data_IF_821137090011
#
_entry.id   IF_821137090011
#
_cell.length_a   1.000
_cell.length_b   1.000
_cell.length_c   1.000
_cell.angle_alpha   90.00
_cell.angle_beta   90.00
_cell.angle_gamma   90.00
#
_symmetry.space_group_name_H-M   'P 1'
#
loop_
_entity.id
_entity.type
_entity.pdbx_description
1 polymer ?
#
# COMPACT_ATOMS: atom_id res chain seq x y z
N UNK A 1 8.73 -7.92 -1.28
CA UNK A 1 8.91 -8.44 -2.54
C UNK A 1 8.60 -7.06 -3.30
N UNK A 2 9.41 -6.19 -4.40
CA UNK A 2 9.25 -5.39 -5.17
C UNK A 2 8.82 -6.12 -6.23
N UNK A 3 8.21 -5.80 -7.62
CA UNK A 3 7.57 -6.43 -8.47
C UNK A 3 8.49 -5.84 -9.82
N UNK A 4 9.50 -6.80 -10.28
CA UNK A 4 10.16 -6.33 -11.48
C UNK A 4 9.37 -7.03 -12.41
N UNK A 5 8.93 -6.04 -13.63
CA UNK A 5 7.99 -6.09 -15.30
C UNK A 5 7.92 -6.97 -15.66
N UNK A 6 9.28 -8.44 -15.75
CA UNK A 6 9.70 -9.29 -16.82
C UNK A 6 10.07 -10.52 -16.50
N UNK A 7 9.82 -11.36 -15.14
CA UNK A 7 9.76 -12.56 -14.70
C UNK A 7 8.87 -12.94 -13.97
N UNK A 8 8.44 -14.20 -13.36
CA UNK A 8 7.37 -14.43 -12.28
C UNK A 8 8.08 -15.02 -10.86
N UNK A 9 9.50 -14.70 -11.41
CA UNK A 9 10.25 -14.50 -9.96
C UNK A 9 10.17 -13.06 -8.90
N UNK A 10 10.04 -13.55 -7.56
CA UNK A 10 10.05 -12.40 -6.82
C UNK A 10 11.17 -12.33 -6.50
N UNK A 11 11.71 -11.54 -6.65
CA UNK A 11 13.10 -10.91 -6.17
C UNK A 11 13.28 -10.73 -4.54
N UNK A 12 13.66 -11.60 -3.67
CA UNK A 12 13.66 -11.32 -2.29
C UNK A 12 14.22 -9.94 -2.28
N UNK A 13 14.09 -9.34 -1.47
CA UNK A 13 14.21 -7.72 -1.09
C UNK A 13 15.04 -7.81 0.22
N UNK A 14 16.51 -7.35 0.51
CA UNK A 14 17.16 -7.49 1.69
C UNK A 14 16.32 -6.72 2.08
N UNK A 15 15.81 -5.32 1.87
CA UNK A 15 15.16 -4.20 2.91
C UNK A 15 14.07 -4.53 3.44
N UNK A 16 13.31 -5.13 2.47
CA UNK A 16 11.77 -5.73 3.12
C UNK A 16 11.81 -7.07 2.64
N UNK A 17 12.06 -7.98 3.21
CA UNK A 17 11.98 -9.80 3.74
C UNK A 17 10.64 -10.43 3.46
N UNK A 18 9.88 -9.23 3.79
CA UNK A 18 8.33 -10.25 3.92
C UNK A 18 7.51 -10.59 2.60
N UNK A 19 6.75 -11.74 3.25
CA UNK A 19 5.65 -11.42 1.87
C UNK A 19 4.47 -10.45 1.64
N UNK A 20 3.75 -10.16 0.84
CA UNK A 20 2.58 -9.23 0.74
C UNK A 20 2.16 -9.54 -0.54
N UNK A 21 0.78 -8.96 -0.39
CA UNK A 21 -0.30 -8.87 -1.10
C UNK A 21 -1.30 -7.69 -0.98
N UNK A 22 -2.33 -7.30 -2.22
CA UNK A 22 -2.80 -6.19 -2.13
C UNK A 22 -4.07 -6.80 -2.01
N UNK A 23 -5.47 -5.85 -1.32
CA UNK A 23 -6.54 -5.98 -1.45
C UNK A 23 -7.33 -4.47 -2.20
N UNK A 24 -7.79 -5.00 -3.22
CA UNK A 24 -8.39 -3.78 -3.90
C UNK A 24 -8.98 -2.86 -2.95
N UNK A 25 -9.53 -1.50 -3.58
CA UNK A 25 -10.08 -0.87 -2.82
C UNK A 25 -11.72 -0.98 -2.75
N UNK A 26 -12.41 -1.13 -1.96
CA UNK A 26 -13.78 -1.91 -1.25
C UNK A 26 -14.12 -2.67 -2.49
N UNK A 27 -13.18 -4.03 -2.00
CA UNK A 27 -13.12 -4.90 -2.40
C UNK A 27 -14.00 -6.32 -2.40
N UNK A 28 -14.70 -6.05 -1.08
CA UNK A 28 -15.98 -6.74 -0.88
C UNK A 28 -16.22 -5.67 0.24
N UNK A 29 -17.39 -6.20 1.23
CA UNK A 29 -18.04 -5.43 1.99
C UNK A 29 -17.44 -5.64 3.45
N UNK A 30 -16.72 -6.42 3.71
CA UNK A 30 -15.35 -6.64 4.89
C UNK A 30 -14.55 -5.51 4.79
N UNK A 31 -13.58 -5.35 3.75
CA UNK A 31 -12.91 -4.46 3.60
C UNK A 31 -13.54 -2.96 3.01
N UNK A 32 -14.67 -2.58 2.48
CA UNK A 32 -15.02 -1.26 2.64
C UNK A 32 -15.41 -0.97 4.04
N UNK A 33 -15.75 -2.13 4.91
CA UNK A 33 -16.23 -1.15 6.25
C UNK A 33 -15.30 -1.04 7.12
N UNK A 34 -13.73 -1.93 7.02
CA UNK A 34 -12.61 -1.36 7.83
C UNK A 34 -12.15 0.02 6.93
N UNK A 35 -12.15 -0.02 5.42
CA UNK A 35 -11.26 1.64 4.92
C UNK A 35 -12.96 2.49 4.90
N UNK A 36 -13.62 2.68 5.63
CA UNK A 36 -14.81 3.55 5.84
C UNK A 36 -14.23 3.91 7.64
N UNK A 37 -14.02 3.05 8.21
CA UNK A 37 -13.90 3.14 9.47
C UNK A 37 -12.48 4.06 9.89
N UNK A 38 -11.31 3.36 8.65
CA UNK A 38 -10.32 4.52 8.64
C UNK A 38 -10.45 5.96 8.61
N UNK A 39 -11.49 5.96 7.48
CA UNK A 39 -11.65 7.32 6.82
C UNK A 39 -12.28 7.98 8.37
N UNK A 40 -13.10 7.34 9.24
CA UNK A 40 -13.93 8.14 10.23
C UNK A 40 -12.52 8.66 10.92
N UNK A 41 -11.92 7.41 11.72
CA UNK A 41 -10.77 7.72 12.69
C UNK A 41 -9.62 8.66 12.14
N UNK A 42 -9.74 8.53 10.98
CA UNK A 42 -8.26 9.12 10.61
C UNK A 42 -8.92 11.04 10.39
N UNK A 43 -10.09 11.10 10.13
CA UNK A 43 -10.88 12.30 9.58
C UNK A 43 -10.17 12.57 8.41
N UNK A 44 -9.93 11.45 7.37
CA UNK A 44 -9.00 11.87 5.70
C UNK A 44 -10.10 10.87 5.39
N UNK A 45 -10.42 11.34 3.98
CA UNK A 45 -11.43 11.22 3.05
C UNK A 45 -10.43 9.59 2.37
N UNK A 46 -12.14 8.87 1.93
CA UNK A 46 -11.81 7.47 1.55
C UNK A 46 -10.72 7.43 0.84
N UNK A 47 -10.86 8.31 -0.60
CA UNK A 47 -10.52 8.46 -1.44
C UNK A 47 -8.98 8.51 -1.67
N UNK A 48 -8.35 9.18 -0.49
CA UNK A 48 -7.24 9.56 -0.43
C UNK A 48 -6.15 8.34 -0.21
N UNK A 49 -7.31 7.10 0.22
CA UNK A 49 -6.58 5.81 0.55
C UNK A 49 -5.83 5.01 -0.82
N UNK A 50 -5.00 4.44 -0.59
CA UNK A 50 -4.85 3.38 -1.59
C UNK A 50 -5.12 1.69 -1.49
N UNK A 51 -5.34 0.96 -1.91
CA UNK A 51 -5.26 -0.73 -1.38
C UNK A 51 -4.56 -0.95 -0.50
N UNK A 52 -5.28 -1.32 0.06
CA UNK A 52 -4.64 -2.12 1.35
C UNK A 52 -3.24 -3.17 1.23
N UNK A 53 -2.44 -3.01 1.95
CA UNK A 53 -1.31 -3.99 1.63
C UNK A 53 -1.40 -4.83 2.79
N UNK A 54 -1.32 -6.44 2.36
CA UNK A 54 -1.10 -7.22 3.77
C UNK A 54 0.06 -8.01 3.60
N UNK A 55 0.70 -8.23 4.77
CA UNK A 55 1.67 -8.56 4.64
C UNK A 55 1.78 -9.59 5.65
N UNK A 56 3.21 -10.62 5.61
CA UNK A 56 3.29 -11.71 6.10
C UNK A 56 4.96 -11.54 6.82
N UNK A 57 5.15 -11.65 7.86
CA UNK A 57 6.81 -11.57 8.17
C UNK A 57 7.01 -13.23 9.18
N UNK A 58 7.87 -14.32 9.00
CA UNK A 58 7.96 -15.64 9.21
C UNK A 58 9.48 -14.99 10.27
N UNK A 59 10.06 -15.79 10.74
CA UNK A 59 11.29 -15.95 11.94
C UNK A 59 11.91 -15.17 11.00
N UNK A 60 12.79 -14.09 11.40
CA UNK A 60 13.71 -13.48 11.15
C UNK A 60 13.85 -12.43 10.48
N UNK A 61 12.46 -12.32 9.60
CA UNK A 61 11.98 -11.24 8.32
C UNK A 61 11.44 -9.91 9.21
N UNK A 62 12.21 -9.00 8.23
CA UNK A 62 12.31 -7.43 8.78
C UNK A 62 11.80 -6.41 7.32
N UNK A 63 11.54 -5.50 8.49
CA UNK A 63 11.52 -4.40 7.36
C UNK A 63 12.45 -3.17 8.04
N UNK A 64 14.16 -2.78 6.94
CA UNK A 64 14.46 -1.69 7.38
C UNK A 64 13.74 -0.37 7.68
N UNK A 65 14.77 0.63 8.53
CA UNK A 65 14.40 1.62 8.61
C UNK A 65 13.67 3.31 7.33
N UNK A 66 12.57 2.99 7.20
CA UNK A 66 12.04 3.82 6.13
C UNK A 66 10.85 4.73 6.23
N UNK A 67 10.94 5.67 5.16
CA UNK A 67 9.57 6.75 4.91
C UNK A 67 8.23 6.28 4.08
N UNK A 68 7.72 6.97 4.40
CA UNK A 68 6.16 6.23 4.26
C UNK A 68 6.01 7.14 2.98
N UNK A 69 6.24 8.49 2.82
CA UNK A 69 6.37 9.58 1.77
C UNK A 69 7.52 9.40 0.84
N UNK A 70 7.31 9.87 -0.28
CA UNK A 70 8.13 10.13 -1.25
C UNK A 70 9.27 10.72 -1.21
N UNK A 71 10.42 10.38 -2.00
CA UNK A 71 11.86 11.25 -2.48
C UNK A 71 11.21 11.21 -3.59
N UNK A 72 11.09 10.40 -5.27
CA UNK A 72 10.78 10.85 -5.94
C UNK A 72 9.54 11.49 -6.70
N UNK A 73 9.36 12.59 -7.61
CA UNK A 73 7.93 13.03 -8.07
C UNK A 73 7.41 12.62 -8.55
N UNK A 74 7.64 11.22 -9.54
CA UNK A 74 6.90 10.63 -10.50
C UNK A 74 5.85 9.81 -9.55
N UNK A 75 6.30 9.41 -8.03
CA UNK A 75 5.18 8.88 -7.21
C UNK A 75 4.40 9.92 -6.53
N UNK A 76 4.70 11.33 -6.44
CA UNK A 76 3.75 11.93 -5.92
C UNK A 76 3.05 12.63 -6.91
N UNK A 77 3.12 12.43 -8.09
CA UNK A 77 2.05 12.84 -9.07
C UNK A 77 0.66 11.92 -8.82
N UNK A 78 0.75 10.86 -8.46
CA UNK A 78 -0.53 10.59 -8.05
C UNK A 78 -0.83 9.92 -6.41
N UNK A 79 -1.71 11.44 -6.26
CA UNK A 79 -2.36 11.82 -4.77
C UNK A 79 -1.13 12.46 -3.99
N UNK A 80 -0.21 12.77 -4.44
CA UNK A 80 0.75 13.44 -3.76
C UNK A 80 1.49 12.62 -2.92
N UNK A 81 1.93 13.03 -1.72
CA UNK A 81 2.97 12.07 -0.53
C UNK A 81 1.44 11.74 0.31
N UNK A 82 2.08 10.61 0.98
CA UNK A 82 1.21 10.21 1.80
C UNK A 82 1.20 10.85 2.65
N UNK A 83 0.12 11.46 3.67
CA UNK A 83 0.24 12.31 4.47
C UNK A 83 0.28 11.41 6.00
N UNK A 84 -0.25 10.00 5.83
CA UNK A 84 -0.53 8.80 6.73
C UNK A 84 -0.64 7.70 6.88
N UNK A 85 -0.35 6.53 7.81
CA UNK A 85 -0.21 5.38 7.47
C UNK A 85 -1.07 4.92 8.80
N UNK A 86 -2.05 4.27 8.45
CA UNK A 86 -2.76 3.23 9.39
C UNK A 86 -1.92 1.94 9.21
N UNK A 87 -1.14 1.10 10.24
CA UNK A 87 -0.75 -0.01 10.54
C UNK A 87 -1.30 -1.00 11.77
N UNK A 88 -2.44 -1.93 11.11
CA UNK A 88 -2.86 -2.69 11.62
C UNK A 88 -2.68 -4.36 11.78
N UNK A 89 -2.66 -4.59 12.89
CA UNK A 89 -1.88 -5.63 13.63
C UNK A 89 -2.82 -7.39 13.13
N UNK A 90 -2.42 -8.42 12.62
CA UNK A 90 -3.56 -8.70 12.53
C UNK A 90 -3.63 -10.19 13.29
N UNK A 91 -1.89 -10.34 13.63
CA UNK A 91 -1.77 -11.35 14.77
C UNK A 91 -0.99 -10.95 16.04
N UNK A 92 -1.00 -11.75 17.13
CA UNK A 92 0.25 -11.87 18.23
C UNK A 92 1.16 -12.10 18.17
N UNK A 93 2.38 -11.45 18.19
CA UNK A 93 3.45 -12.24 17.89
C UNK A 93 4.26 -12.15 19.57
N UNK A 94 4.68 -13.23 19.57
CA UNK A 94 5.37 -13.11 21.28
C UNK A 94 6.28 -12.57 21.45
N UNK A 95 7.06 -12.76 20.48
CA UNK A 95 8.73 -11.94 20.50
C UNK A 95 9.11 -11.26 19.32
N UNK A 96 9.79 -10.31 19.42
CA UNK A 96 10.25 -9.32 17.74
C UNK A 96 9.01 -8.73 17.34
N UNK A 97 8.82 -8.50 16.04
CA UNK A 97 7.80 -7.90 15.01
C UNK A 97 7.63 -6.63 15.77
N UNK A 98 8.47 -5.45 16.60
CA UNK A 98 7.84 -4.30 16.69
C UNK A 98 7.92 -3.49 15.74
N UNK A 99 6.86 -2.75 15.37
CA UNK A 99 7.41 -1.41 14.83
C UNK A 99 8.43 0.05 15.61
N UNK A 100 8.94 0.03 14.85
CA UNK A 100 9.92 0.82 15.81
C UNK A 100 10.19 2.57 15.21
N UNK A 101 10.38 3.99 15.61
CA UNK A 101 10.48 5.07 15.57
C UNK A 101 11.77 5.32 16.20
N UNK A 102 13.17 5.15 15.55
CA UNK A 102 14.04 5.47 15.92
C UNK A 102 14.49 7.10 15.63
N UNK A 103 13.75 7.79 15.75
CA UNK A 103 13.68 9.06 15.54
C UNK A 103 13.01 9.92 16.59
N UNK A 104 11.36 9.37 17.01
CA UNK A 104 10.50 9.74 17.53
C UNK A 104 11.19 10.50 19.02
N UNK A 105 10.36 11.53 19.42
CA UNK A 105 10.36 12.33 20.48
C UNK A 105 9.85 11.40 21.71
N UNK A 106 11.03 11.44 22.60
CA UNK A 106 10.88 10.44 23.64
C UNK A 106 11.05 8.68 23.46
N UNK A 107 12.12 8.49 22.24
CA UNK A 107 12.36 6.78 22.02
C UNK A 107 13.32 6.78 23.45
N UNK A 108 13.69 7.08 24.14
CA UNK A 108 14.47 6.65 25.22
C UNK A 108 13.47 7.06 26.33
N UNK A 109 12.38 7.81 26.50
CA UNK A 109 11.79 7.55 27.88
C UNK A 109 10.45 6.39 27.90
N UNK A 110 10.45 5.93 27.24
CA UNK A 110 9.84 4.91 26.74
C UNK A 110 10.21 3.75 27.48
N UNK A 111 9.55 3.35 28.79
CA UNK A 111 10.39 2.06 29.56
C UNK A 111 10.39 0.45 28.54
N UNK A 112 11.32 0.12 28.76
CA UNK A 112 11.25 -1.29 28.12
C UNK A 112 12.47 -2.05 29.22
N UNK A 113 11.86 -3.39 29.47
CA UNK A 113 12.36 -4.51 30.03
C UNK A 113 12.98 -5.32 29.11
N UNK A 114 13.04 -6.61 29.81
CA UNK A 114 13.50 -8.12 29.00
C UNK A 114 12.98 -8.56 27.83
N UNK A 115 11.31 -8.06 27.68
CA UNK A 115 10.70 -8.75 27.24
C UNK A 115 10.85 -7.94 25.45
N UNK A 116 11.35 -6.84 25.53
CA UNK A 116 11.44 -5.92 24.38
C UNK A 116 12.85 -6.48 23.41
N UNK A 117 12.85 -6.85 22.44
CA UNK A 117 13.81 -7.28 21.22
C UNK A 117 15.01 -6.03 21.18
N UNK A 118 16.31 -6.14 20.95
CA UNK A 118 17.25 -5.38 21.09
C UNK A 118 16.90 -4.44 19.64
N UNK A 119 16.13 -4.91 19.14
CA UNK A 119 15.66 -3.83 17.46
C UNK A 119 15.11 -2.74 18.08
N UNK A 120 13.89 -3.05 19.03
CA UNK A 120 12.79 -2.21 19.86
C UNK A 120 13.73 -1.17 20.96
N UNK A 121 14.71 -1.77 21.52
CA UNK A 121 15.15 -0.83 22.80
C UNK A 121 15.97 0.65 21.68
N UNK A 122 16.21 0.38 20.44
CA UNK A 122 16.34 1.60 19.48
C UNK A 122 15.84 2.53 19.41
N UNK A 123 14.49 2.95 19.46
CA UNK A 123 13.39 3.80 19.37
C UNK A 123 11.78 4.01 19.97
N UNK A 124 10.95 4.37 19.58
CA UNK A 124 9.60 4.42 20.56
C UNK A 124 9.31 2.84 19.60
N UNK A 125 8.70 2.19 20.68
CA UNK A 125 8.31 0.67 20.00
C UNK A 125 7.05 0.20 20.30
N UNK A 126 5.84 -0.10 19.20
CA UNK A 126 4.72 -0.47 19.54
C UNK A 126 4.77 -2.16 19.18
N UNK A 127 4.41 -2.56 20.31
CA UNK A 127 4.50 -4.32 20.10
C UNK A 127 3.20 -4.96 19.29
N UNK A 128 3.09 -5.60 18.60
CA UNK A 128 2.54 -6.25 17.52
C UNK A 128 1.10 -6.82 18.16
N UNK A 129 -0.09 -6.27 18.88
CA UNK A 129 -1.30 -7.28 19.36
C UNK A 129 -2.44 -7.15 18.29
N UNK A 130 -2.91 -8.64 18.02
CA UNK A 130 -4.11 -8.62 17.15
C UNK A 130 -5.25 -7.82 17.50
N UNK A 131 -5.77 -6.75 16.50
CA UNK A 131 -6.53 -6.06 16.71
C UNK A 131 -6.32 -4.76 16.85
N UNK A 132 -5.19 -4.27 17.16
CA UNK A 132 -4.65 -3.15 17.61
C UNK A 132 -4.13 -2.17 16.49
N UNK A 133 -4.30 -1.09 16.37
CA UNK A 133 -4.10 -0.30 14.70
C UNK A 133 -3.03 0.75 15.20
N UNK A 134 -2.02 1.16 14.83
CA UNK A 134 -1.17 2.11 14.61
C UNK A 134 -1.49 3.49 13.89
N UNK A 135 -1.97 4.76 14.18
CA UNK A 135 -2.15 5.45 13.11
C UNK A 135 -0.35 6.24 13.66
N UNK A 136 -0.12 7.06 12.75
CA UNK A 136 1.21 8.01 12.45
C UNK A 136 1.17 8.73 10.66
N UNK A 137 1.74 10.04 11.31
CA UNK A 137 2.02 10.78 10.22
C UNK A 137 3.20 11.35 9.24
N UNK A 138 3.24 11.28 8.26
CA UNK A 138 4.57 11.12 7.30
C UNK A 138 5.14 12.53 7.15
N UNK A 139 3.90 13.68 7.53
CA UNK A 139 4.19 15.03 6.65
C UNK A 139 4.15 15.79 8.49
N UNK A 140 4.70 16.82 8.34
CA UNK A 140 3.79 17.97 9.30
C UNK A 140 3.00 18.96 8.86
N UNK A 141 2.01 19.63 9.77
CA UNK A 141 0.77 20.09 9.31
C UNK A 141 0.70 21.39 8.06
N UNK A 142 2.24 21.82 7.78
CA UNK A 142 2.72 22.56 6.75
C UNK A 142 3.03 21.92 5.83
N UNK A 143 3.05 20.45 5.10
CA UNK A 143 3.01 19.34 4.32
C UNK A 143 4.10 19.39 3.99
N UNK A 144 5.42 19.57 4.86
CA UNK A 144 6.37 19.57 4.60
C UNK A 144 6.79 17.89 5.13
N UNK A 145 7.64 17.44 4.72
CA UNK A 145 8.14 15.92 5.01
C UNK A 145 8.61 15.71 6.52
N UNK A 146 8.10 14.32 7.35
CA UNK A 146 8.56 14.29 9.18
C UNK A 146 9.35 13.48 9.70
N UNK A 147 10.86 13.87 9.41
CA UNK A 147 11.77 12.82 9.33
C UNK A 147 11.85 12.41 10.82
N UNK A 148 10.78 12.40 11.80
CA UNK A 148 10.80 11.72 12.76
C UNK A 148 9.72 10.93 13.03
N UNK A 149 9.13 10.21 11.30
CA UNK A 149 8.15 9.34 11.17
C UNK A 149 9.16 8.33 10.31
N UNK A 150 10.46 7.76 10.94
CA UNK A 150 10.97 7.06 10.17
C UNK A 150 11.06 5.98 11.26
N UNK A 151 10.44 4.88 10.33
CA UNK A 151 10.21 3.40 11.54
C UNK A 151 10.76 2.29 10.61
N UNK A 152 10.88 1.16 11.31
CA UNK A 152 11.20 -0.21 10.79
C UNK A 152 10.04 -1.36 11.31
N UNK A 153 10.26 -2.32 10.51
CA UNK A 153 9.89 -3.52 11.62
C UNK A 153 11.07 -4.64 11.87
N UNK A 154 10.89 -4.39 12.99
CA UNK A 154 11.96 -5.42 14.03
C UNK A 154 11.67 -6.81 13.68
N UNK A 155 13.09 -7.69 13.41
CA UNK A 155 12.83 -9.32 13.34
C UNK A 155 11.87 -9.72 13.89
N UNK A 156 11.26 -10.56 13.03
CA UNK A 156 10.13 -11.38 14.45
C UNK A 156 10.96 -13.00 14.66
N UNK A 157 10.68 -13.11 16.29
CA UNK A 157 11.51 -13.80 16.85
C UNK A 157 10.87 -15.07 17.04
N UNK A 158 9.59 -15.12 17.74
CA UNK A 158 9.01 -16.10 17.95
C UNK A 158 7.64 -16.07 17.21
N UNK A 159 6.52 -16.64 16.70
CA UNK A 159 5.66 -16.89 16.06
C UNK A 159 5.58 -15.95 14.33
N UNK A 160 4.52 -15.58 14.32
CA UNK A 160 4.44 -14.77 12.72
C UNK A 160 3.96 -13.54 12.69
N UNK A 161 3.97 -12.59 12.52
CA UNK A 161 3.46 -11.69 11.69
C UNK A 161 2.84 -11.21 10.89
N UNK A 162 1.22 -10.73 11.16
CA UNK A 162 0.35 -10.77 10.02
C UNK A 162 -0.12 -8.97 10.17
N UNK A 163 0.29 -7.66 9.26
CA UNK A 163 0.02 -6.69 9.14
C UNK A 163 -0.87 -6.42 7.85
N UNK A 164 -2.15 -5.35 8.04
CA UNK A 164 -2.51 -4.81 6.79
C UNK A 164 -2.18 -3.11 6.74
N UNK A 165 -1.27 -2.54 6.17
CA UNK A 165 -1.05 -1.10 5.87
C UNK A 165 -2.12 -0.21 4.79
N UNK A 166 -2.64 0.25 5.44
CA UNK A 166 -3.28 1.83 4.82
C UNK A 166 -2.81 2.61 4.83
N UNK A 167 -1.85 3.10 3.19
CA UNK A 167 -1.46 4.36 3.13
C UNK A 167 -2.43 5.26 2.41
N UNK A 168 -2.31 6.90 3.14
CA UNK A 168 -3.54 7.81 2.90
C UNK A 168 -3.13 8.84 2.33
N UNK A 169 -3.28 9.25 1.06
CA UNK A 169 -2.31 10.37 0.37
C UNK A 169 -3.04 11.92 0.69
N UNK A 170 -1.94 13.19 0.36
CA UNK A 170 -2.43 14.01 0.46
C UNK A 170 -3.70 14.43 -0.34
N UNK A 171 -4.19 14.22 -1.85
CA UNK A 171 -4.98 14.03 -2.43
C UNK A 171 -5.68 12.73 -2.74
N UNK A 172 -6.95 13.00 -3.39
CA UNK A 172 -7.50 11.60 -4.05
C UNK A 172 -6.57 10.54 -4.68
N UNK A 173 -6.24 9.42 -4.61
CA UNK A 173 -5.25 8.47 -5.30
C UNK A 173 -6.24 7.31 -5.40
N UNK A 174 -7.84 7.62 -5.44
CA UNK A 174 -8.16 7.12 -6.69
C UNK A 174 -8.20 8.20 -7.88
N UNK A 175 -7.04 7.34 -8.69
CA UNK A 175 -6.76 7.65 -10.09
C UNK A 175 -7.93 8.25 -10.63
N UNK A 176 -8.11 9.46 -10.67
CA UNK A 176 -8.90 10.50 -11.32
C UNK A 176 -10.05 9.73 -11.93
N UNK A 177 -10.97 9.25 -11.70
CA UNK A 177 -12.11 8.96 -12.66
C UNK A 177 -11.52 9.73 -13.57
N UNK A 178 -11.60 8.76 -14.80
CA UNK A 178 -11.15 9.49 -16.20
C UNK A 178 -12.26 10.10 -16.04
N UNK A 179 -12.99 11.39 -16.10
CA UNK A 179 -13.02 12.23 -16.55
C UNK A 179 -12.03 12.56 -17.36
N UNK A 180 -12.15 12.48 -18.91
CA UNK A 180 -12.67 11.98 -19.79
C UNK A 180 -14.01 10.67 -19.45
N UNK A 181 -15.44 10.88 -19.15
CA UNK A 181 -16.18 11.50 -20.35
C UNK A 181 -15.13 11.23 -21.69
N UNK A 182 -14.68 9.86 -21.87
CA UNK A 182 -14.58 10.06 -23.43
C UNK A 182 -15.84 9.51 -23.58
N UNK A 183 -17.13 9.34 -23.65
CA UNK A 183 -17.48 8.64 -24.80
C UNK A 183 -17.10 7.95 -25.87
N UNK A 184 -15.82 8.40 -26.95
CA UNK A 184 -15.45 8.28 -27.67
C UNK A 184 -14.95 7.04 -27.85
N UNK A 185 -15.65 6.28 -28.58
CA UNK A 185 -14.80 4.40 -28.65
C UNK A 185 -13.51 4.83 -29.92
N UNK A 186 -12.19 5.06 -28.80
CA UNK A 186 -11.21 4.64 -29.61
C UNK A 186 -10.51 3.62 -29.00
N UNK A 187 -9.36 3.38 -30.08
CA UNK A 187 -8.54 2.49 -30.09
C UNK A 187 -6.70 3.53 -29.39
N UNK A 188 -7.00 3.62 -28.06
CA UNK A 188 -5.41 3.80 -27.55
C UNK A 188 -3.98 3.46 -27.75
N UNK A 189 -4.19 2.42 -29.26
CA UNK A 189 -2.47 1.63 -29.54
C UNK A 189 -2.84 1.52 -30.74
N UNK A 190 -2.09 1.19 -31.94
CA UNK A 190 -1.87 1.41 -33.21
C UNK A 190 -2.17 -0.06 -33.27
N UNK A 191 -1.45 -1.20 -32.54
CA UNK A 191 -1.73 -2.64 -32.93
C UNK A 191 -3.02 -3.10 -32.39
N UNK A 192 -3.68 -2.33 -31.50
CA UNK A 192 -5.13 -3.05 -31.02
C UNK A 192 -6.12 -3.84 -32.21
N UNK A 193 -5.92 -3.34 -33.29
CA UNK A 193 -6.90 -4.07 -34.46
C UNK A 193 -5.80 -5.38 -34.74
N UNK A 194 -4.21 -5.44 -35.06
CA UNK A 194 -3.65 -6.46 -34.72
C UNK A 194 -3.84 -7.73 -33.57
N UNK A 195 -3.58 -7.13 -32.24
CA UNK A 195 -4.64 -8.07 -31.47
C UNK A 195 -5.56 -8.00 -31.38
N UNK A 196 -7.04 -7.46 -31.81
CA UNK A 196 -8.32 -8.00 -31.79
C UNK A 196 -7.96 -9.43 -32.72
N UNK A 197 -7.60 -9.48 -33.95
CA UNK A 197 -7.83 -10.31 -34.64
C UNK A 197 -6.59 -11.39 -34.39
N UNK A 198 -5.82 -11.34 -33.20
CA UNK A 198 -5.10 -12.37 -32.64
C UNK A 198 -6.12 -13.04 -31.48
N UNK A 199 -7.15 -12.30 -30.59
CA UNK A 199 -8.05 -13.29 -30.05
C UNK A 199 -7.70 -12.23 -28.69
N UNK A 200 -7.05 -11.44 -28.94
CA UNK A 200 -6.69 -11.15 -27.48
C UNK A 200 -7.64 -10.00 -26.78
N UNK A 201 -8.62 -9.86 -27.19
CA UNK A 201 -10.11 -9.26 -26.71
C UNK A 201 -10.67 -10.72 -25.42
N UNK A 202 -10.14 -11.77 -25.75
CA UNK A 202 -11.01 -12.68 -24.99
C UNK A 202 -9.88 -13.48 -24.16
N UNK A 203 -8.16 -13.47 -24.60
CA UNK A 203 -7.68 -13.90 -23.65
C UNK A 203 -6.87 -12.73 -22.66
N UNK A 204 -7.20 -11.63 -23.29
CA UNK A 204 -6.84 -10.08 -22.79
C UNK A 204 -7.60 -9.35 -22.37
N UNK A 205 -8.72 -9.29 -21.76
CA UNK A 205 -9.90 -8.86 -21.06
C UNK A 205 -9.92 -7.05 -20.83
N UNK A 206 -8.95 -7.84 -19.46
CA UNK A 206 -8.72 -6.41 -18.71
C UNK A 206 -7.53 -5.40 -19.61
N UNK A 207 -6.65 -5.07 -20.35
CA UNK A 207 -6.62 -4.32 -21.21
C UNK A 207 -6.80 -4.22 -22.30
N UNK A 208 -7.23 -4.84 -23.16
CA UNK A 208 -8.43 -4.83 -24.20
C UNK A 208 -9.56 -4.03 -23.99
N UNK A 209 -10.28 -4.84 -23.53
CA UNK A 209 -12.29 -4.30 -23.09
C UNK A 209 -12.16 -3.23 -21.81
N UNK A 210 -11.27 -3.83 -20.72
CA UNK A 210 -11.53 -2.91 -19.33
C UNK A 210 -12.71 -3.94 -18.64
N UNK A 211 -13.32 -3.17 -17.50
CA UNK A 211 -14.39 -3.52 -16.29
C UNK A 211 -15.78 -2.32 -16.18
N UNK A 212 -16.40 -2.57 -15.83
CA UNK A 212 -17.51 -1.55 -14.96
C UNK A 212 -17.07 -0.49 -14.76
N UNK A 213 -15.65 -0.38 -14.18
CA UNK A 213 -14.45 0.67 -13.54
C UNK A 213 -13.96 1.71 -14.33
N UNK A 214 -13.43 0.70 -15.53
CA UNK A 214 -12.31 1.20 -15.98
C UNK A 214 -12.65 0.50 -17.10
N UNK A 215 -12.33 1.49 -18.87
CA UNK A 215 -12.16 1.26 -20.01
C UNK A 215 -10.80 0.81 -20.51
N UNK A 216 -10.66 -0.20 -20.99
CA UNK A 216 -9.88 -1.09 -21.71
C UNK A 216 -9.38 -0.41 -22.97
N UNK A 217 -7.78 -0.86 -23.78
CA UNK A 217 -7.38 0.58 -24.67
C UNK A 217 -7.73 0.18 -25.92
N UNK A 218 -8.42 -0.98 -25.62
CA UNK A 218 -8.76 -1.55 -27.91
C UNK A 218 -9.85 -1.57 -27.89
N UNK A 219 -11.02 -1.02 -27.07
CA UNK A 219 -12.48 -1.14 -27.01
C UNK A 219 -12.97 -1.15 -28.33
N UNK A 220 -12.73 -0.13 -29.76
CA UNK A 220 -13.25 -0.33 -30.92
C UNK A 220 -12.62 -1.53 -31.68
N UNK A 221 -11.04 -1.56 -31.76
CA UNK A 221 -11.05 -2.99 -32.27
C UNK A 221 -11.36 -4.56 -31.27
N UNK A 222 -11.95 -4.22 -30.43
CA UNK A 222 -12.83 -5.44 -29.58
C UNK A 222 -14.52 -5.29 -30.08
N UNK A 223 -14.69 -4.01 -30.55
CA UNK A 223 -16.42 -4.00 -30.96
C UNK A 223 -17.06 -3.68 -29.91
N UNK A 224 -16.50 -3.75 -28.60
CA UNK A 224 -17.50 -3.63 -27.41
C UNK A 224 -18.05 -2.07 -27.28
N UNK A 225 -18.06 -0.78 -28.18
CA UNK A 225 -18.63 0.12 -27.99
C UNK A 225 -18.21 0.34 -30.02
N UNK A 226 -19.22 1.73 -30.57
CA UNK A 226 -19.90 1.82 -31.46
C UNK A 226 -19.37 3.16 -31.45
N UNK A 227 -18.46 4.43 -32.51
CA UNK A 227 -18.36 5.69 -32.05
C UNK A 227 -19.80 6.88 -33.03
#
# INVERSE_FOLDING_TARGET
MAADNESSDSIESEVRTSSGMFLQKAQDEVVANIEARIAAWTFLPAENGKSMQILHYENGQKYEPHFDYFHDKANQELGGHRIATVLMYLSDVESGGETVFPNAEGKLSQPKDDSWSDCAKNGYAVEPRKGDALLFFSLHLDATTDSDSLHRSCPVIKCEKWSATKWIHVRSFDTAKRQSVNRDCVDENENCATWASAGECEKNPSYMIGSEDYYGYCRKSCKVCSS
#
